data_IF_037951583107
#
_entry.id   IF_037951583107
#
_cell.length_a   1.000
_cell.length_b   1.000
_cell.length_c   1.000
_cell.angle_alpha   90.00
_cell.angle_beta   90.00
_cell.angle_gamma   90.00
#
_symmetry.space_group_name_H-M   'P 1'
#
loop_
_entity.id
_entity.type
_entity.pdbx_description
1 polymer ?
#
# COMPACT_ATOMS: atom_id res chain seq x y z
N UNK A 1 2.89 -7.08 28.98
CA UNK A 1 3.97 -6.98 28.29
C UNK A 1 3.91 -6.71 26.72
N UNK A 2 4.37 -5.60 26.27
CA UNK A 2 4.43 -4.92 25.06
C UNK A 2 5.49 -5.86 24.30
N UNK A 3 5.17 -6.57 23.32
CA UNK A 3 6.46 -7.08 22.17
C UNK A 3 7.30 -5.91 22.19
N UNK A 4 8.63 -6.26 21.75
CA UNK A 4 9.38 -4.70 20.99
C UNK A 4 8.58 -4.48 19.65
N UNK A 5 8.34 -3.19 19.23
CA UNK A 5 8.42 -3.34 17.88
C UNK A 5 9.94 -3.33 16.94
N UNK A 6 9.94 -4.17 16.22
CA UNK A 6 10.95 -5.03 15.83
C UNK A 6 12.10 -3.28 14.92
N UNK A 7 13.18 -3.58 14.73
CA UNK A 7 13.99 -3.08 14.27
C UNK A 7 13.77 -2.90 12.66
N UNK A 8 13.02 -4.15 12.07
CA UNK A 8 13.29 -4.13 10.75
C UNK A 8 11.33 -4.77 10.48
N UNK A 9 11.57 -4.39 9.61
CA UNK A 9 9.52 -4.98 8.61
C UNK A 9 10.64 -5.94 8.06
N UNK A 10 9.96 -7.22 7.88
CA UNK A 10 10.28 -8.85 7.14
C UNK A 10 9.54 -8.30 5.78
N UNK A 11 8.66 -7.70 5.48
CA UNK A 11 7.66 -7.62 3.96
C UNK A 11 6.74 -6.23 4.32
N UNK A 12 6.44 -5.67 3.19
CA UNK A 12 5.44 -4.70 3.09
C UNK A 12 3.99 -5.66 2.28
N UNK A 13 3.04 -5.54 2.93
CA UNK A 13 1.83 -5.58 1.97
C UNK A 13 0.91 -4.65 1.82
N UNK A 14 1.22 -4.50 0.05
CA UNK A 14 0.13 -3.58 -0.29
C UNK A 14 -1.15 -4.26 -0.53
N UNK A 15 -2.48 -3.90 0.38
CA UNK A 15 -3.58 -4.44 -0.19
C UNK A 15 -4.11 -3.18 -0.79
N UNK A 16 -4.75 -3.43 -2.14
CA UNK A 16 -5.63 -2.77 -2.43
C UNK A 16 -6.93 -2.78 -2.66
N UNK A 17 -7.85 -2.18 -2.12
CA UNK A 17 -8.83 -2.46 -1.84
C UNK A 17 -9.83 -1.36 -2.98
N UNK A 18 -10.84 -2.22 -3.37
CA UNK A 18 -12.15 -1.61 -4.67
C UNK A 18 -13.36 -1.47 -3.71
N UNK A 19 -13.51 0.28 -3.62
CA UNK A 19 -14.66 0.52 -2.65
C UNK A 19 -15.41 0.42 -3.74
N UNK A 20 -16.82 -0.76 -3.56
CA UNK A 20 -17.91 -0.95 -4.02
C UNK A 20 -19.18 -0.69 -3.04
N UNK A 21 -19.39 0.42 -2.48
CA UNK A 21 -20.22 1.62 -2.13
C UNK A 21 -19.92 2.73 -1.74
N UNK A 22 -20.66 3.72 -2.77
CA UNK A 22 -20.64 5.22 -2.78
C UNK A 22 -19.47 5.92 -3.52
N UNK A 23 -20.43 6.13 -4.84
CA UNK A 23 -20.11 7.52 -5.57
C UNK A 23 -18.37 7.43 -5.64
N UNK A 24 -18.13 7.40 -6.94
CA UNK A 24 -16.80 8.20 -7.61
C UNK A 24 -15.99 8.93 -6.76
N UNK A 25 -15.12 8.55 -5.08
CA UNK A 25 -14.60 9.22 -4.47
C UNK A 25 -13.13 8.50 -4.44
N UNK A 26 -12.68 9.25 -5.75
CA UNK A 26 -11.12 9.78 -5.64
C UNK A 26 -10.92 10.95 -4.74
N UNK A 27 -10.79 11.77 -3.77
CA UNK A 27 -10.56 12.91 -3.71
C UNK A 27 -9.76 13.48 -4.76
N UNK A 28 -10.39 14.27 -5.49
CA UNK A 28 -10.21 15.11 -6.55
C UNK A 28 -9.33 16.31 -6.14
N UNK A 29 -8.04 16.39 -6.21
CA UNK A 29 -6.91 17.77 -5.45
C UNK A 29 -7.26 19.25 -5.91
N UNK A 30 -9.24 18.98 -6.60
CA UNK A 30 -9.33 20.45 -7.71
C UNK A 30 -8.70 20.62 -8.62
N UNK A 31 -7.42 20.22 -9.21
CA UNK A 31 -7.51 19.95 -10.57
C UNK A 31 -7.71 18.67 -11.27
N UNK A 32 -9.06 18.31 -10.91
CA UNK A 32 -8.87 16.85 -11.81
C UNK A 32 -8.23 15.67 -11.61
N UNK A 33 -6.94 15.36 -10.75
CA UNK A 33 -6.15 14.03 -10.48
C UNK A 33 -7.22 13.47 -8.76
N UNK A 34 -7.14 12.22 -8.74
CA UNK A 34 -7.48 11.73 -8.42
C UNK A 34 -6.45 11.41 -7.29
N UNK A 35 -6.76 11.91 -5.67
CA UNK A 35 -5.76 11.59 -4.53
C UNK A 35 -6.26 10.01 -3.84
N UNK A 36 -5.30 9.28 -3.74
CA UNK A 36 -5.46 7.84 -3.14
C UNK A 36 -5.33 8.01 -2.07
N UNK A 37 -6.25 7.93 -1.43
CA UNK A 37 -6.56 7.25 0.02
C UNK A 37 -5.72 6.09 0.93
N UNK A 38 -4.91 5.96 1.97
CA UNK A 38 -4.14 4.83 2.55
C UNK A 38 -4.77 5.13 4.23
N UNK A 39 -4.22 3.61 4.22
CA UNK A 39 -4.58 3.66 5.73
C UNK A 39 -3.15 2.53 6.38
N UNK A 40 -2.02 2.67 6.69
CA UNK A 40 -0.83 2.23 7.41
C UNK A 40 -1.20 1.20 8.72
N UNK A 41 -0.81 0.08 8.69
CA UNK A 41 -0.53 -1.08 10.22
C UNK A 41 0.67 -1.28 10.43
N UNK A 42 0.99 -1.91 11.34
CA UNK A 42 2.13 -2.57 11.72
C UNK A 42 1.75 -4.01 11.96
N UNK A 43 1.71 -4.86 12.07
CA UNK A 43 0.73 -6.51 12.29
C UNK A 43 2.62 -6.89 12.35
N UNK A 44 2.48 -7.44 13.83
CA UNK A 44 3.46 -8.26 14.82
C UNK A 44 3.14 -9.63 14.68
N UNK A 45 3.82 -10.53 14.19
CA UNK A 45 3.66 -11.93 14.04
C UNK A 45 4.74 -12.85 14.75
N UNK A 46 4.47 -13.96 14.81
CA UNK A 46 5.34 -15.16 15.00
C UNK A 46 6.30 -15.37 13.87
N UNK A 47 7.55 -14.73 13.46
CA UNK A 47 8.39 -14.51 12.21
C UNK A 47 8.72 -13.55 11.74
N UNK A 48 8.53 -12.20 12.86
CA UNK A 48 9.01 -10.86 11.96
C UNK A 48 7.44 -10.02 12.15
N UNK A 49 7.88 -8.42 11.66
CA UNK A 49 6.84 -8.00 11.51
C UNK A 49 6.43 -7.46 9.95
N UNK A 50 5.06 -7.01 10.27
CA UNK A 50 4.35 -6.72 8.46
C UNK A 50 4.20 -5.48 8.41
N UNK A 51 5.08 -4.57 7.38
CA UNK A 51 4.07 -3.27 7.41
C UNK A 51 2.71 -3.69 6.06
N UNK A 52 2.01 -3.64 6.76
CA UNK A 52 0.71 -3.49 5.77
C UNK A 52 0.20 -1.86 5.73
N UNK A 53 0.03 -1.48 4.44
CA UNK A 53 -0.33 -0.25 3.35
C UNK A 53 -1.39 -0.75 2.88
N UNK A 54 -2.79 -0.50 2.96
CA UNK A 54 -3.68 -0.77 2.80
C UNK A 54 -4.15 0.79 1.61
N UNK A 55 -4.33 0.50 0.40
CA UNK A 55 -4.33 1.72 -0.26
C UNK A 55 -6.20 1.45 -0.78
N UNK A 56 -6.69 2.52 -1.32
CA UNK A 56 -7.91 3.14 -1.86
C UNK A 56 -7.79 3.61 -3.30
N UNK A 57 -8.19 2.54 -3.99
CA UNK A 57 -7.85 3.01 -5.52
C UNK A 57 -9.40 2.72 -5.99
N UNK A 58 -10.71 3.29 -6.03
CA UNK A 58 -11.23 2.98 -6.87
C UNK A 58 -11.35 2.78 -8.49
N UNK A 59 -12.12 1.53 -9.18
CA UNK A 59 -11.85 1.50 -10.63
C UNK A 59 -10.31 0.86 -10.91
N UNK A 60 -9.52 0.50 -10.30
CA UNK A 60 -8.16 -0.37 -10.41
C UNK A 60 -8.36 -1.98 -9.77
N UNK A 61 -8.51 -2.58 -10.46
CA UNK A 61 -9.09 -3.87 -10.57
C UNK A 61 -7.68 -5.14 -10.36
N UNK A 62 -6.67 -4.55 -10.84
CA UNK A 62 -5.27 -5.86 -11.69
C UNK A 62 -3.98 -4.87 -11.21
N UNK A 63 -3.04 -5.96 -10.92
CA UNK A 63 -1.52 -5.43 -10.43
C UNK A 63 -1.09 -4.55 -12.05
N UNK A 64 -1.05 -4.90 -12.87
CA UNK A 64 -1.05 -4.55 -14.36
C UNK A 64 -0.98 -3.05 -14.30
N UNK A 65 -1.75 -2.50 -13.76
CA UNK A 65 -2.08 -1.41 -13.90
C UNK A 65 -1.29 -0.02 -12.44
N UNK A 66 -0.95 -0.72 -11.88
CA UNK A 66 -0.01 -0.23 -10.29
C UNK A 66 1.53 -0.51 -10.93
N UNK A 67 2.23 0.27 -10.90
CA UNK A 67 3.59 0.53 -10.54
C UNK A 67 4.16 0.74 -9.05
N UNK A 68 4.92 0.31 -8.21
CA UNK A 68 5.39 0.03 -6.99
C UNK A 68 6.37 -0.09 -6.64
N UNK A 69 7.06 0.99 -6.39
CA UNK A 69 8.82 1.28 -5.71
C UNK A 69 8.89 1.85 -4.48
N UNK A 70 10.00 0.49 -4.10
CA UNK A 70 10.17 0.67 -2.42
C UNK A 70 11.72 1.50 -2.59
N UNK A 71 11.52 2.91 -1.87
CA UNK A 71 13.04 3.21 -1.91
C UNK A 71 13.77 3.26 -0.35
N UNK A 72 15.46 3.00 -0.20
CA UNK A 72 15.43 3.03 0.83
C UNK A 72 15.08 1.97 1.68
N UNK A 73 14.11 0.61 1.50
CA UNK A 73 13.88 0.21 2.48
C UNK A 73 12.56 0.81 3.04
N UNK A 74 12.38 2.65 3.50
CA UNK A 74 11.22 2.68 3.79
C UNK A 74 10.63 3.53 3.15
N UNK A 75 10.71 4.23 1.65
CA UNK A 75 9.58 5.28 1.08
C UNK A 75 8.98 3.99 0.02
N UNK A 76 7.54 4.13 0.00
CA UNK A 76 7.14 3.72 -0.76
C UNK A 76 5.96 4.12 -1.41
N UNK A 77 6.65 4.11 -2.59
CA UNK A 77 5.90 4.81 -4.03
C UNK A 77 4.92 3.72 -4.70
N UNK A 78 3.59 4.30 -4.59
CA UNK A 78 2.67 3.91 -5.97
C UNK A 78 1.95 4.52 -6.81
N UNK A 79 2.43 4.30 -7.85
CA UNK A 79 1.82 4.57 -9.03
C UNK A 79 0.62 4.35 -9.55
N UNK A 80 -0.28 4.75 -10.05
CA UNK A 80 -1.68 4.67 -11.04
C UNK A 80 -0.90 4.28 -12.89
N UNK A 81 -1.19 3.55 -13.59
CA UNK A 81 -0.74 3.60 -14.86
C UNK A 81 -1.12 3.71 -15.83
N UNK A 82 -3.05 3.60 -15.40
CA UNK A 82 -4.37 3.38 -16.10
C UNK A 82 -5.59 4.58 -15.72
N UNK A 83 -5.09 5.76 -14.75
CA UNK A 83 -6.04 6.64 -14.14
C UNK A 83 -5.08 7.56 -13.39
N UNK A 84 -5.35 8.77 -13.66
CA UNK A 84 -5.15 10.13 -12.84
C UNK A 84 -4.83 10.03 -11.50
N UNK A 85 -4.82 9.12 -11.04
CA UNK A 85 -4.25 9.22 -9.42
C UNK A 85 -3.04 9.79 -9.43
N UNK A 86 -2.66 10.68 -8.45
CA UNK A 86 -1.66 11.62 -7.84
C UNK A 86 -0.39 9.97 -7.11
N UNK A 87 0.51 10.47 -7.22
CA UNK A 87 1.44 9.02 -6.59
C UNK A 87 0.87 9.31 -5.56
N UNK A 88 0.86 7.77 -5.16
CA UNK A 88 0.80 7.68 -3.51
C UNK A 88 2.34 7.47 -3.23
N UNK A 89 2.66 8.64 -1.82
CA UNK A 89 4.15 8.21 -0.88
C UNK A 89 3.63 7.49 0.38
N UNK A 90 4.07 6.50 0.82
CA UNK A 90 3.98 6.40 2.30
C UNK A 90 5.22 6.29 3.14
N UNK A 91 5.45 6.87 3.87
CA UNK A 91 6.71 6.60 4.49
C UNK A 91 6.44 5.23 6.18
N UNK A 92 7.31 4.12 5.88
CA UNK A 92 6.83 3.32 6.55
C UNK A 92 7.99 2.95 7.73
N UNK A 93 7.03 2.70 9.04
CA UNK A 93 7.09 2.84 10.31
C UNK A 93 7.97 2.49 10.66
N UNK A 94 8.73 1.28 10.07
CA UNK A 94 9.47 0.43 10.09
C UNK A 94 10.93 0.50 8.51
N UNK A 95 12.13 0.15 8.73
CA UNK A 95 12.15 0.38 7.78
C UNK A 95 12.41 -1.69 7.11
N UNK A 96 12.30 -1.98 6.06
CA UNK A 96 12.26 -3.04 5.34
C UNK A 96 14.23 -3.41 5.22
N UNK A 97 14.28 -4.61 5.48
CA UNK A 97 15.70 -4.99 4.95
C UNK A 97 15.85 -4.69 3.66
N UNK A 98 17.15 -4.28 3.37
CA UNK A 98 17.37 -4.12 2.25
C UNK A 98 17.65 -5.74 1.56
N UNK A 99 17.56 -6.01 0.28
CA UNK A 99 17.80 -7.42 -0.06
C UNK A 99 16.44 -8.47 0.26
N UNK A 100 15.73 -8.19 0.97
CA UNK A 100 14.39 -9.00 0.54
C UNK A 100 13.95 -9.32 -0.63
N UNK A 101 14.26 -10.31 -0.75
CA UNK A 101 14.08 -11.18 -1.97
C UNK A 101 11.69 -10.99 -1.66
N UNK A 102 11.13 -9.77 -2.46
CA UNK A 102 9.85 -9.86 -2.07
C UNK A 102 9.74 -8.93 -1.05
N UNK A 103 10.53 -7.56 -0.79
CA UNK A 103 10.17 -6.37 -0.18
C UNK A 103 8.63 -5.92 0.09
N UNK A 104 8.09 -6.30 -1.15
CA UNK A 104 6.98 -5.87 -0.54
C UNK A 104 5.95 -7.33 -2.00
N UNK A 105 4.08 -7.31 -1.44
CA UNK A 105 3.51 -7.89 -1.90
C UNK A 105 2.39 -7.49 -2.06
N UNK A 106 1.80 -7.40 -3.49
CA UNK A 106 0.77 -6.74 -3.70
C UNK A 106 -0.52 -8.31 -4.03
N UNK A 107 -1.90 -7.61 -2.79
CA UNK A 107 -2.75 -8.23 -2.27
C UNK A 107 -3.91 -7.16 -3.06
N UNK A 108 -5.20 -7.87 -3.92
CA UNK A 108 -6.30 -7.45 -4.16
C UNK A 108 -7.51 -8.00 -3.10
N UNK A 109 -7.81 -6.68 -2.52
CA UNK A 109 -8.99 -7.59 -2.00
C UNK A 109 -9.81 -8.15 -2.98
N UNK A 110 -10.45 -8.48 -3.89
CA UNK A 110 -11.48 -9.09 -4.15
C UNK A 110 -12.92 -9.76 -3.43
N UNK A 111 -14.07 -9.23 -4.06
CA UNK A 111 -15.30 -9.37 -3.63
C UNK A 111 -15.37 -10.82 -3.52
N UNK A 112 -15.91 -12.39 -2.84
CA UNK A 112 -16.04 -13.59 -2.53
C UNK A 112 -17.20 -13.17 -3.61
N UNK A 113 -17.56 -13.98 -4.74
CA UNK A 113 -18.64 -13.70 -5.52
C UNK A 113 -20.04 -14.34 -4.61
#
# INVERSE_FOLDING_TARGET
HFSPVPEHAGFVRLVVADNMQGDDAGVADGRGTLVPEYTLGVEGGVGGSEAKVCVHLPGVSSSRKLEVELARGQHLEVRCLNRDYAPLQVDLPAPVAEGATNAYRLTFSKRKR
#
